data_IF_258642087422
#
_entry.id   IF_258642087422
#
_cell.length_a   1.000
_cell.length_b   1.000
_cell.length_c   1.000
_cell.angle_alpha   90.00
_cell.angle_beta   90.00
_cell.angle_gamma   90.00
#
_symmetry.space_group_name_H-M   'P 1'
#
loop_
_entity.id
_entity.type
_entity.pdbx_description
1 polymer ?
#
# COMPACT_ATOMS: atom_id res chain seq x y z
N UNK A 1 -22.26 6.44 7.04
CA UNK A 1 -21.75 5.54 7.92
C UNK A 1 -20.36 5.55 7.33
N UNK A 2 -19.10 5.78 7.81
CA UNK A 2 -17.93 5.08 6.64
C UNK A 2 -17.78 3.99 6.68
N UNK A 3 -17.06 3.47 5.95
CA UNK A 3 -16.42 2.12 6.00
C UNK A 3 -14.94 1.91 5.96
N UNK A 4 -14.18 1.21 7.24
CA UNK A 4 -12.47 1.47 7.37
C UNK A 4 -12.14 0.10 6.58
N UNK A 5 -11.46 -0.01 6.21
CA UNK A 5 -10.54 -1.43 5.53
C UNK A 5 -9.82 -1.77 6.57
N UNK A 6 -9.72 -2.98 6.81
CA UNK A 6 -8.24 -3.32 8.24
C UNK A 6 -7.39 -3.42 7.11
N UNK A 7 -6.01 -2.88 7.41
CA UNK A 7 -4.81 -3.16 6.86
C UNK A 7 -3.92 -4.11 6.86
N UNK A 8 -3.64 -5.22 6.38
CA UNK A 8 -2.31 -6.23 7.33
C UNK A 8 -1.09 -5.87 6.13
N UNK A 9 -0.32 -6.87 6.50
CA UNK A 9 1.16 -6.78 6.47
C UNK A 9 1.56 -7.98 6.16
N UNK A 10 2.34 -8.23 4.82
CA UNK A 10 3.52 -9.60 4.21
C UNK A 10 4.33 -9.38 5.82
N UNK A 11 4.57 -10.68 6.04
CA UNK A 11 5.98 -10.69 6.96
C UNK A 11 6.76 -10.20 6.53
N UNK A 12 7.03 -10.04 5.13
CA UNK A 12 8.70 -9.47 4.40
C UNK A 12 8.44 -7.64 4.71
N UNK A 13 6.99 -7.24 4.46
CA UNK A 13 6.59 -6.11 4.69
C UNK A 13 7.40 -5.80 6.06
N UNK A 14 6.58 -6.02 6.57
CA UNK A 14 7.06 -6.41 8.26
C UNK A 14 8.31 -5.45 8.61
N UNK A 15 8.77 -6.95 8.27
CA UNK A 15 10.59 -6.75 8.32
C UNK A 15 11.28 -5.50 7.84
N UNK A 16 10.92 -4.82 6.43
CA UNK A 16 11.22 -4.06 5.77
C UNK A 16 11.11 -2.81 6.44
N UNK A 17 9.68 -2.58 7.19
CA UNK A 17 9.29 -1.39 8.23
C UNK A 17 10.05 -1.52 9.66
N UNK A 18 10.20 -2.51 9.54
CA UNK A 18 11.27 -2.33 10.88
C UNK A 18 12.44 -2.26 10.67
N UNK A 19 12.82 -2.72 9.44
CA UNK A 19 14.23 -1.81 9.15
C UNK A 19 14.38 -0.96 9.06
N UNK A 20 13.29 -0.56 8.23
CA UNK A 20 13.47 1.10 7.56
C UNK A 20 12.63 2.12 7.74
N UNK A 21 12.57 2.50 9.06
CA UNK A 21 11.97 3.11 10.14
C UNK A 21 11.16 4.41 9.63
N UNK A 22 12.09 5.31 9.45
CA UNK A 22 11.45 7.08 8.72
C UNK A 22 10.48 6.69 7.26
N UNK A 23 11.30 5.60 6.31
CA UNK A 23 10.17 4.98 5.05
C UNK A 23 8.62 4.65 5.83
N UNK A 24 9.08 3.56 6.86
CA UNK A 24 7.99 2.45 7.06
C UNK A 24 7.19 3.05 7.77
N UNK A 25 7.59 3.72 8.94
CA UNK A 25 6.60 4.98 9.21
C UNK A 25 5.38 5.91 8.34
N UNK A 26 6.16 6.10 7.15
CA UNK A 26 5.57 6.94 6.03
C UNK A 26 4.47 5.95 5.40
N UNK A 27 4.93 5.09 5.19
CA UNK A 27 3.89 3.81 4.54
C UNK A 27 2.95 3.76 5.33
N UNK A 28 3.40 3.22 6.78
CA UNK A 28 2.05 2.67 7.82
C UNK A 28 1.22 4.08 7.90
N UNK A 29 1.75 5.18 7.96
CA UNK A 29 0.50 6.13 8.69
C UNK A 29 -0.37 6.46 6.45
N UNK A 30 0.61 6.14 5.68
CA UNK A 30 -0.87 6.38 4.55
C UNK A 30 -1.76 5.39 4.16
N UNK A 31 -0.94 4.46 4.87
CA UNK A 31 -2.04 3.12 4.63
C UNK A 31 -3.53 3.36 5.72
N UNK A 32 -3.06 3.95 6.46
CA UNK A 32 -3.90 3.69 7.52
C UNK A 32 -4.78 4.75 7.21
N UNK A 33 -5.12 5.89 6.47
CA UNK A 33 -5.58 7.08 6.07
C UNK A 33 -6.08 6.23 4.55
N UNK A 34 -5.49 5.71 4.11
CA UNK A 34 -6.24 5.17 2.59
C UNK A 34 -7.22 4.27 3.19
N UNK A 35 -7.25 3.35 4.21
CA UNK A 35 -8.38 2.17 4.92
C UNK A 35 -9.46 2.94 4.91
N UNK A 36 -9.57 4.52 5.61
CA UNK A 36 -10.42 4.96 6.03
C UNK A 36 -11.39 5.95 5.05
N UNK A 37 -10.78 6.01 3.91
CA UNK A 37 -10.82 6.71 2.26
C UNK A 37 -11.43 5.33 1.48
N UNK A 38 -12.51 5.67 1.45
CA UNK A 38 -13.19 4.50 -0.03
C UNK A 38 -12.64 4.90 -1.72
N UNK A 39 -12.41 5.78 -1.85
CA UNK A 39 -11.58 6.34 -3.31
C UNK A 39 -10.65 6.23 -2.99
N UNK A 40 -9.86 5.55 -3.89
CA UNK A 40 -8.09 5.75 -3.42
C UNK A 40 -7.68 6.94 -4.13
N UNK A 41 -8.26 6.86 -5.41
CA UNK A 41 -8.27 8.49 -6.46
C UNK A 41 -8.15 9.24 -5.95
N UNK A 42 -8.99 10.00 -4.86
CA UNK A 42 -9.29 11.07 -4.56
C UNK A 42 -8.36 11.41 -3.90
N UNK A 43 -7.53 10.82 -3.31
CA UNK A 43 -6.69 10.83 -2.05
C UNK A 43 -5.05 11.92 -2.71
N UNK A 44 -4.79 12.51 -2.03
CA UNK A 44 -2.99 13.00 -2.03
C UNK A 44 -1.95 12.14 -2.64
N UNK A 45 -2.13 10.91 -2.32
CA UNK A 45 -1.10 9.76 -2.42
C UNK A 45 -0.72 9.62 -4.04
N UNK A 46 0.53 9.33 -4.20
CA UNK A 46 0.86 8.92 -5.47
C UNK A 46 0.12 7.14 -5.92
N UNK A 47 -0.66 7.09 -6.35
CA UNK A 47 -1.69 5.67 -6.38
C UNK A 47 -1.87 5.31 -8.07
N UNK A 48 -1.45 4.20 -8.51
CA UNK A 48 -1.66 3.89 -9.62
C UNK A 48 -2.14 2.20 -9.64
N UNK A 49 -2.87 2.02 -10.84
CA UNK A 49 -3.33 0.93 -10.77
C UNK A 49 -2.17 -0.20 -11.63
N UNK A 50 -1.90 -1.41 -10.77
CA UNK A 50 -1.09 -2.19 -11.28
C UNK A 50 -1.92 -3.19 -12.41
N UNK A 51 -1.36 -3.11 -13.42
CA UNK A 51 -1.93 -3.65 -15.46
C UNK A 51 -1.98 -4.89 -14.71
N UNK A 52 -2.70 -5.57 -15.44
CA UNK A 52 -2.89 -7.35 -15.33
C UNK A 52 -3.38 -8.14 -13.71
N UNK A 53 -3.73 -7.02 -12.90
CA UNK A 53 -3.92 -7.64 -11.42
C UNK A 53 -5.60 -6.74 -11.21
N UNK A 54 -6.25 -7.53 -10.81
CA UNK A 54 -7.27 -7.11 -10.25
C UNK A 54 -7.25 -6.52 -8.81
N UNK A 55 -7.42 -5.45 -8.69
CA UNK A 55 -7.40 -4.54 -7.16
C UNK A 55 -6.42 -4.53 -6.78
N UNK A 56 -5.31 -4.62 -7.65
CA UNK A 56 -3.49 -4.35 -7.07
C UNK A 56 -3.17 -3.07 -7.79
N UNK A 57 -2.74 -2.37 -6.59
CA UNK A 57 -2.29 -1.18 -6.40
C UNK A 57 -0.88 -0.54 -6.19
N UNK A 58 -0.55 0.51 -6.63
CA UNK A 58 1.24 0.75 -6.54
C UNK A 58 0.69 2.48 -5.46
N UNK A 59 1.47 2.01 -4.09
CA UNK A 59 1.43 3.55 -3.67
C UNK A 59 3.26 3.99 -3.71
N UNK A 60 3.76 5.42 -4.52
CA UNK A 60 4.65 5.59 -4.13
C UNK A 60 5.34 6.75 -3.28
N UNK A 61 5.75 6.21 -2.52
CA UNK A 61 6.39 7.27 -1.71
C UNK A 61 8.02 7.85 -1.68
N UNK A 62 8.78 8.68 -2.07
CA UNK A 62 9.89 9.33 -2.18
C UNK A 62 10.46 8.29 -3.28
N UNK A 63 11.23 7.44 -3.05
CA UNK A 63 12.00 6.42 -4.10
C UNK A 63 11.17 4.89 -3.44
N UNK A 64 10.59 4.94 -2.98
CA UNK A 64 9.78 3.49 -2.51
C UNK A 64 8.60 3.40 -3.28
N UNK A 65 8.53 2.15 -3.22
CA UNK A 65 6.65 1.72 -3.88
C UNK A 65 6.64 0.82 -2.87
N UNK A 66 5.29 0.90 -3.11
CA UNK A 66 4.55 -0.18 -2.41
C UNK A 66 3.17 -0.63 -2.89
N UNK A 67 3.45 -1.87 -2.87
CA UNK A 67 1.94 -2.87 -3.64
C UNK A 67 0.85 -3.35 -2.43
N UNK A 68 -0.36 -2.82 -3.16
CA UNK A 68 -0.88 -3.69 -2.18
C UNK A 68 -2.54 -3.98 -2.95
N UNK A 69 -3.19 -4.87 -2.09
CA UNK A 69 -4.43 -5.06 -2.73
C UNK A 69 -6.02 -4.59 -2.02
N UNK A 70 -6.92 -4.59 -2.77
CA UNK A 70 -7.87 -4.01 -2.23
C UNK A 70 -9.10 -5.14 -1.84
N UNK A 71 -9.69 -5.38 -1.31
CA UNK A 71 -10.26 -6.40 -1.30
C UNK A 71 -11.58 -6.07 -0.68
N UNK A 72 -12.31 -5.46 -1.29
CA UNK A 72 -13.89 -5.02 -1.08
C UNK A 72 -14.60 -5.93 -0.51
N UNK A 73 -15.14 -6.95 -0.40
CA UNK A 73 -15.64 -7.96 0.38
C UNK A 73 -15.50 -8.03 1.62
N UNK A 74 -14.43 -8.08 2.05
CA UNK A 74 -13.87 -8.84 3.19
C UNK A 74 -12.99 -7.26 4.07
N UNK A 75 -13.55 -5.73 3.51
CA UNK A 75 -12.89 -5.10 3.81
C UNK A 75 -11.05 -5.12 4.05
N UNK A 76 -10.88 -5.72 3.18
CA UNK A 76 -8.81 -5.19 3.60
C UNK A 76 -7.97 -4.81 2.79
N UNK A 77 -7.34 -3.99 3.25
CA UNK A 77 -6.15 -3.67 2.54
C UNK A 77 -5.13 -4.14 2.94
N UNK A 78 -4.40 -5.18 1.85
CA UNK A 78 -3.41 -5.72 2.23
C UNK A 78 -1.80 -5.31 2.17
N UNK A 79 -0.49 -5.14 1.97
CA UNK A 79 0.41 -4.53 1.88
C UNK A 79 1.07 -5.93 1.61
N UNK A 80 1.98 -5.97 0.30
CA UNK A 80 2.47 -7.29 -0.12
C UNK A 80 3.62 -7.33 -0.42
N UNK A 81 3.97 -6.16 -0.19
CA UNK A 81 6.04 -5.39 -0.66
C UNK A 81 5.54 -4.25 -0.96
N UNK A 82 7.23 -3.65 -0.22
CA UNK A 82 7.71 -2.79 -0.44
C UNK A 82 8.72 -2.41 -0.70
N UNK A 83 8.95 -1.71 -1.73
CA UNK A 83 10.53 -1.86 -1.92
C UNK A 83 11.09 -0.21 -2.80
N UNK A 84 12.60 -0.47 -3.40
CA UNK A 84 12.98 0.75 -3.58
C UNK A 84 12.55 0.99 -5.03
N UNK A 85 12.87 2.21 -5.33
CA UNK A 85 12.48 2.42 -6.62
C UNK A 85 12.99 1.33 -8.10
N UNK A 86 12.01 1.06 -8.82
CA UNK A 86 11.65 0.13 -9.92
C UNK A 86 12.16 -1.31 -9.56
N UNK A 87 12.64 -1.80 -8.21
CA UNK A 87 12.98 -2.74 -8.32
C UNK A 87 11.59 -3.68 -7.87
N UNK A 88 10.73 -3.28 -7.79
CA UNK A 88 9.56 -3.64 -7.76
C UNK A 88 9.07 -4.50 -9.12
N UNK A 89 9.38 -3.94 -10.22
CA UNK A 89 9.46 -3.68 -11.76
C UNK A 89 10.46 -4.69 -12.40
N UNK A 90 11.37 -4.88 -11.99
CA UNK A 90 12.18 -5.38 -12.12
C UNK A 90 11.99 -6.90 -12.46
N UNK A 91 12.30 -7.10 -13.38
CA UNK A 91 12.24 -8.55 -13.31
C UNK A 91 13.05 -9.47 -13.96
#
# INVERSE_FOLDING_TARGET
>A
MKTSYKVTYTTDVEKFIKKNRDIGLKFFKAFKELSKNSNLRASSFDIAVMRGYRNVYRLRIGQYRAVFSVEKEIKVLKVMKIDSRGDVYKK
#
